data_IF_782386896973
#
_entry.id   IF_782386896973
#
_cell.length_a   1.000
_cell.length_b   1.000
_cell.length_c   1.000
_cell.angle_alpha   90.00
_cell.angle_beta   90.00
_cell.angle_gamma   90.00
#
_symmetry.space_group_name_H-M   'P 1'
#
loop_
_entity.id
_entity.type
_entity.pdbx_description
1 polymer ?
#
# COMPACT_ATOMS: atom_id res chain seq x y z
N UNK A 1 6.50 -6.87 14.96
CA UNK A 1 7.14 -6.93 13.73
C UNK A 1 6.44 -5.57 13.67
N UNK A 2 7.52 -4.57 12.90
CA UNK A 2 7.53 -3.61 12.03
C UNK A 2 6.99 -3.59 10.62
N UNK A 3 6.83 -2.82 10.21
CA UNK A 3 6.43 -2.82 8.55
C UNK A 3 7.26 -1.81 8.06
N UNK A 4 7.82 -1.15 6.88
CA UNK A 4 8.63 -1.03 6.28
C UNK A 4 7.98 -0.78 4.61
N UNK A 5 8.01 0.62 3.86
CA UNK A 5 8.01 0.45 2.49
C UNK A 5 9.65 0.87 2.16
N UNK A 6 10.24 0.03 1.40
CA UNK A 6 11.32 0.87 0.84
C UNK A 6 11.13 1.02 -0.40
N UNK A 7 10.48 2.71 -0.79
CA UNK A 7 10.26 3.55 -2.15
C UNK A 7 11.29 2.87 -3.11
N UNK A 8 12.50 3.22 -2.53
CA UNK A 8 14.19 2.83 -3.47
C UNK A 8 13.98 1.12 -4.45
N UNK A 9 13.85 0.16 -3.60
CA UNK A 9 13.79 -0.82 -3.90
C UNK A 9 12.16 -1.39 -4.27
N UNK A 10 10.92 -0.67 -4.33
CA UNK A 10 9.87 -0.82 -4.56
C UNK A 10 8.89 -2.26 -3.89
N UNK A 11 9.65 -2.31 -2.52
CA UNK A 11 8.91 -3.23 -1.35
C UNK A 11 8.52 -3.05 -0.48
N UNK A 12 7.43 -3.79 0.18
CA UNK A 12 6.45 -3.75 1.33
C UNK A 12 7.50 -4.64 2.08
N UNK A 13 7.75 -4.72 3.04
CA UNK A 13 8.55 -5.90 3.89
C UNK A 13 8.57 -5.67 5.23
N UNK A 14 8.38 -6.72 6.21
CA UNK A 14 8.30 -6.85 7.15
C UNK A 14 9.65 -7.24 8.39
N UNK A 15 9.63 -6.73 9.51
CA UNK A 15 10.93 -7.57 10.48
C UNK A 15 10.24 -7.44 11.73
N UNK A 16 11.47 -8.09 12.89
CA UNK A 16 10.87 -8.20 13.81
C UNK A 16 11.67 -6.82 14.83
N UNK A 17 10.87 -6.34 15.74
CA UNK A 17 11.30 -5.55 17.07
C UNK A 17 10.99 -6.29 17.88
N UNK A 18 11.70 -5.27 19.00
CA UNK A 18 11.61 -5.91 20.79
C UNK A 18 10.23 -5.28 21.24
N UNK A 19 9.48 -5.16 22.37
CA UNK A 19 8.52 -4.66 23.10
C UNK A 19 8.89 -3.53 23.62
N UNK A 20 9.87 -3.18 23.53
CA UNK A 20 10.71 -1.74 23.99
C UNK A 20 11.15 -0.96 22.19
N UNK A 21 11.30 -0.65 21.56
CA UNK A 21 10.45 -0.61 20.30
C UNK A 21 12.02 -0.58 19.20
N UNK A 22 12.96 -1.40 20.02
CA UNK A 22 14.18 -1.14 19.17
C UNK A 22 14.30 -2.70 18.13
N UNK A 23 14.99 -2.78 17.19
CA UNK A 23 15.33 -3.56 16.32
C UNK A 23 15.78 -4.91 16.46
N UNK A 24 15.05 -5.78 16.28
CA UNK A 24 16.02 -7.48 16.73
C UNK A 24 17.25 -7.46 15.47
N UNK A 25 18.09 -7.22 15.90
CA UNK A 25 19.47 -7.01 14.75
C UNK A 25 19.59 -8.50 14.22
N UNK A 26 19.20 -9.45 14.69
CA UNK A 26 19.73 -11.13 14.10
C UNK A 26 17.94 -11.29 13.28
N UNK A 27 17.00 -10.45 12.99
CA UNK A 27 15.63 -11.17 12.92
C UNK A 27 15.68 -10.78 11.37
N UNK A 28 15.00 -11.56 10.61
CA UNK A 28 14.68 -12.03 9.13
C UNK A 28 13.90 -10.94 8.42
N UNK A 29 14.05 -10.36 7.51
CA UNK A 29 13.42 -9.22 7.03
C UNK A 29 12.56 -10.28 5.55
N UNK A 30 11.37 -9.88 5.84
CA UNK A 30 10.18 -10.88 4.67
C UNK A 30 9.84 -9.54 3.64
N UNK A 31 10.10 -9.92 3.17
CA UNK A 31 9.12 -8.97 1.76
C UNK A 31 8.21 -9.79 0.89
N UNK A 32 7.08 -9.02 1.59
CA UNK A 32 5.52 -9.17 1.60
C UNK A 32 4.75 -8.99 0.45
N UNK A 33 5.11 -7.79 -0.67
CA UNK A 33 5.17 -7.28 -2.05
C UNK A 33 6.53 -6.73 -2.57
N UNK A 34 6.49 -6.93 -4.08
CA UNK A 34 7.80 -6.32 -4.49
C UNK A 34 7.57 -5.68 -6.08
N UNK A 35 7.32 -4.46 -6.42
CA UNK A 35 7.35 -4.30 -7.92
C UNK A 35 8.64 -4.70 -8.43
N UNK A 36 8.44 -5.34 -9.70
CA UNK A 36 9.84 -5.63 -10.54
C UNK A 36 10.12 -4.59 -11.66
N UNK A 37 9.22 -3.58 -11.81
CA UNK A 37 9.29 -2.12 -12.84
C UNK A 37 9.79 -1.04 -11.67
N UNK A 38 10.89 -0.73 -12.04
CA UNK A 38 11.93 0.26 -11.56
C UNK A 38 10.80 2.00 -11.15
N UNK A 39 10.24 2.23 -12.29
CA UNK A 39 9.29 3.51 -12.00
C UNK A 39 7.99 3.07 -11.13
N UNK A 40 7.53 2.06 -10.62
CA UNK A 40 6.82 1.77 -9.64
C UNK A 40 7.17 1.68 -8.88
N UNK A 41 7.01 2.23 -7.68
CA UNK A 41 7.10 2.12 -6.53
C UNK A 41 6.17 2.40 -5.04
N UNK A 42 6.48 2.03 -3.94
CA UNK A 42 6.20 1.84 -2.54
C UNK A 42 6.18 3.13 -2.23
N UNK A 43 5.29 3.87 -1.78
CA UNK A 43 5.14 5.38 -0.83
C UNK A 43 4.72 5.04 0.75
N UNK A 44 3.77 4.97 1.24
CA UNK A 44 3.07 4.34 2.57
C UNK A 44 1.96 3.94 2.24
N UNK A 45 1.57 3.28 3.24
CA UNK A 45 0.24 2.44 3.47
C UNK A 45 -0.26 2.85 4.77
N UNK A 46 -1.20 1.45 4.83
CA UNK A 46 -2.55 0.94 5.73
C UNK A 46 -2.28 -0.23 6.29
N UNK A 47 -1.81 -0.76 7.33
CA UNK A 47 -2.05 -1.84 7.90
C UNK A 47 -3.60 -2.21 8.48
N UNK A 48 -4.03 -3.38 8.62
CA UNK A 48 -5.05 -3.75 9.42
C UNK A 48 -5.01 -5.24 9.54
N UNK A 49 -4.75 -5.44 11.17
CA UNK A 49 -4.73 -6.98 10.35
C UNK A 49 -3.53 -7.35 10.14
N UNK A 50 -3.78 -8.75 8.97
CA UNK A 50 -2.52 -9.62 8.32
C UNK A 50 -2.59 -8.67 6.73
N UNK A 51 -3.60 -7.31 6.29
CA UNK A 51 -3.77 -6.81 5.45
C UNK A 51 -3.09 -5.73 5.17
N UNK A 52 -2.36 -5.41 4.68
CA UNK A 52 -1.72 -4.08 3.80
C UNK A 52 -2.15 -3.34 3.00
N UNK A 53 -2.75 -1.85 2.52
CA UNK A 53 -3.30 -1.41 1.48
C UNK A 53 -1.39 -0.55 1.31
N UNK A 54 -0.79 -0.57 0.16
CA UNK A 54 -0.01 -0.52 -0.32
C UNK A 54 -0.26 1.26 -1.35
N UNK A 55 0.36 2.35 -0.93
CA UNK A 55 0.08 3.39 -2.52
C UNK A 55 0.91 3.22 -3.07
N UNK A 56 0.94 3.04 -4.62
CA UNK A 56 1.58 2.68 -5.76
C UNK A 56 2.65 3.71 -6.50
N UNK A 57 2.16 4.96 -6.09
CA UNK A 57 2.85 6.64 -6.43
C UNK A 57 2.66 6.16 -7.92
N UNK A 58 3.82 6.01 -8.71
CA UNK A 58 3.62 6.46 -10.36
C UNK A 58 2.59 4.79 -10.97
N UNK A 59 2.64 4.02 -9.88
CA UNK A 59 1.41 3.04 -10.19
C UNK A 59 0.12 3.26 -10.29
N UNK A 60 0.13 4.53 -10.28
CA UNK A 60 -1.65 5.06 -9.96
C UNK A 60 -2.30 4.17 -9.59
N UNK A 61 -2.13 3.45 -8.50
CA UNK A 61 -2.77 2.42 -7.97
C UNK A 61 -3.26 1.92 -6.45
N UNK A 62 -3.83 1.31 -5.93
CA UNK A 62 -3.56 0.78 -4.66
C UNK A 62 -3.92 -0.67 -4.46
N UNK A 63 -2.26 -0.93 -3.61
CA UNK A 63 -2.32 -2.67 -4.01
C UNK A 63 -2.70 -3.10 -2.53
N UNK A 64 -3.28 -4.13 -2.27
CA UNK A 64 -3.94 -4.77 -1.08
C UNK A 64 -2.71 -6.08 -1.34
N UNK A 65 -2.01 -6.51 0.33
CA UNK A 65 -1.18 -6.68 0.58
C UNK A 65 -1.53 -8.09 1.47
N UNK A 66 -2.12 -9.46 1.30
CA UNK A 66 -2.70 -10.76 2.56
C UNK A 66 -1.18 -11.02 2.78
N UNK A 67 -0.49 -10.76 4.12
CA UNK A 67 0.27 -11.62 4.67
C UNK A 67 -0.02 -12.85 5.68
N UNK A 68 0.09 -14.30 5.84
CA UNK A 68 0.07 -14.56 6.99
C UNK A 68 0.45 -13.91 8.20
N UNK A 69 -0.56 -14.53 9.46
CA UNK A 69 0.33 -13.77 11.25
C UNK A 69 1.59 -14.17 11.19
N UNK A 70 1.82 -13.69 12.16
CA UNK A 70 3.00 -13.78 12.17
C UNK A 70 3.54 -15.58 12.65
N UNK A 71 4.32 -16.28 12.75
CA UNK A 71 4.47 -17.64 13.17
C UNK A 71 3.12 -18.50 12.54
N UNK A 72 2.60 -18.09 11.62
CA UNK A 72 1.73 -18.61 11.07
C UNK A 72 2.31 -18.93 9.27
N UNK A 73 1.94 -20.09 8.57
CA UNK A 73 2.51 -20.75 7.25
C UNK A 73 1.11 -20.13 6.85
N UNK A 74 1.26 -19.78 5.60
CA UNK A 74 0.29 -19.90 4.28
C UNK A 74 1.17 -18.58 3.29
N UNK A 75 0.48 -18.73 1.95
CA UNK A 75 0.82 -18.18 0.83
C UNK A 75 0.82 -16.24 1.36
N UNK A 76 1.57 -15.63 0.98
CA UNK A 76 1.21 -14.15 0.55
C UNK A 76 0.43 -14.10 -0.95
N UNK A 77 -0.21 -13.03 -0.68
CA UNK A 77 -0.77 -13.09 -2.10
C UNK A 77 -0.83 -11.16 -2.31
N UNK A 78 -1.26 -10.96 -3.07
CA UNK A 78 -1.47 -9.38 -3.85
C UNK A 78 -2.45 -9.48 -4.78
N UNK A 79 -2.70 -7.88 -4.53
CA UNK A 79 -3.71 -7.35 -5.95
C UNK A 79 -4.04 -5.95 -5.70
N UNK A 80 -4.27 -5.76 -6.95
CA UNK A 80 -4.43 -4.09 -7.43
C UNK A 80 -6.11 -3.89 -6.81
N UNK A 81 -6.37 -3.22 -6.41
CA UNK A 81 -8.20 -3.34 -5.78
C UNK A 81 -8.49 -1.99 -6.01
N UNK A 82 -7.89 -1.10 -6.14
CA UNK A 82 -8.23 0.44 -7.37
C UNK A 82 -7.20 1.18 -8.16
N UNK A 83 -7.54 1.81 -8.90
CA UNK A 83 -6.60 2.39 -10.39
C UNK A 83 -6.19 1.37 -10.99
N UNK A 84 -5.03 1.80 -11.93
CA UNK A 84 -4.60 1.23 -12.88
C UNK A 84 -3.28 1.47 -12.87
N UNK A 85 -2.46 1.70 -13.95
CA UNK A 85 -1.05 2.46 -14.62
C UNK A 85 -1.60 3.53 -15.25
N UNK A 86 -3.10 3.65 -15.94
CA UNK A 86 -3.44 4.54 -16.28
C UNK A 86 -4.49 5.32 -15.80
N UNK A 87 -4.59 5.10 -14.68
CA UNK A 87 -5.62 6.19 -13.87
C UNK A 87 -5.89 7.31 -13.56
N UNK A 88 -6.57 8.34 -13.64
CA UNK A 88 -6.51 9.40 -13.36
C UNK A 88 -7.12 9.58 -11.98
N UNK A 89 -7.78 8.59 -11.51
CA UNK A 89 -8.73 8.34 -10.10
C UNK A 89 -7.97 8.48 -9.40
N UNK A 90 -6.74 7.87 -9.06
CA UNK A 90 -5.79 7.49 -7.93
C UNK A 90 -4.48 8.04 -8.96
N UNK A 91 -4.13 8.83 -9.16
CA UNK A 91 -3.16 9.63 -9.92
C UNK A 91 -1.77 9.73 -8.60
N UNK A 92 -0.66 9.12 -8.72
CA UNK A 92 0.16 9.48 -7.91
C UNK A 92 -0.03 9.67 -6.53
N UNK A 93 -0.93 8.38 -5.71
CA UNK A 93 -1.28 8.18 -4.25
C UNK A 93 -0.12 7.80 -3.58
N UNK A 94 -0.27 8.81 -2.55
CA UNK A 94 1.10 8.99 -1.52
C UNK A 94 1.24 8.24 -0.06
N UNK A 95 -0.13 7.99 0.39
CA UNK A 95 -0.29 7.51 2.16
C UNK A 95 -1.58 7.60 2.10
N UNK A 96 -2.23 6.44 2.85
CA UNK A 96 -3.35 5.46 3.04
C UNK A 96 -3.45 5.26 4.48
N UNK A 97 -4.69 6.04 5.14
CA UNK A 97 -5.05 5.71 6.46
C UNK A 97 -6.87 5.19 6.54
N UNK A 98 -7.02 4.50 7.69
CA UNK A 98 -8.55 4.38 7.86
C UNK A 98 -8.98 5.15 8.26
N UNK A 99 -10.90 5.41 8.13
CA UNK A 99 -11.42 6.03 9.14
C UNK A 99 -11.28 5.32 10.42
N UNK A 100 -11.14 6.43 11.62
CA UNK A 100 -11.66 5.77 13.19
C UNK A 100 -12.71 5.67 13.63
N UNK A 101 -13.79 6.37 12.81
CA UNK A 101 -15.07 5.97 13.49
C UNK A 101 -15.62 4.67 13.26
N UNK A 102 -17.04 4.62 14.21
CA UNK A 102 -17.74 2.93 13.46
C UNK A 102 -18.28 3.52 12.08
N UNK A 103 -18.71 4.48 11.25
CA UNK A 103 -19.61 5.04 10.02
C UNK A 103 -18.42 5.00 8.49
N UNK A 104 -17.09 5.24 9.34
CA UNK A 104 -16.40 5.55 7.87
C UNK A 104 -15.20 4.37 8.27
N UNK A 105 -14.60 3.34 9.45
CA UNK A 105 -14.14 2.40 9.54
C UNK A 105 -13.80 1.46 8.69
N UNK A 106 -14.39 1.30 7.38
CA UNK A 106 -14.29 0.64 6.25
C UNK A 106 -13.63 1.73 4.91
N UNK A 107 -14.02 2.81 5.36
CA UNK A 107 -13.28 3.80 4.29
C UNK A 107 -11.44 4.00 4.48
N UNK A 108 -10.87 3.62 3.64
CA UNK A 108 -9.34 4.16 2.80
C UNK A 108 -9.38 5.08 2.64
N UNK A 109 -9.29 6.11 3.70
CA UNK A 109 -8.46 7.59 2.82
C UNK A 109 -7.25 7.85 2.06
N UNK A 110 -7.28 8.18 0.70
CA UNK A 110 -5.89 8.25 0.51
C UNK A 110 -5.61 9.82 -0.06
N UNK A 111 -4.33 10.11 0.18
CA UNK A 111 -3.87 11.37 -0.45
C UNK A 111 -3.25 10.99 -1.86
N UNK A 112 -3.13 11.95 -2.83
CA UNK A 112 -2.60 11.74 -3.61
C UNK A 112 -1.70 13.15 -4.07
N UNK A 113 -0.51 12.81 -5.04
CA UNK A 113 0.16 13.94 -5.42
C UNK A 113 -0.41 14.79 -7.23
N UNK A 114 -1.32 13.96 -7.61
CA UNK A 114 -1.69 14.28 -8.93
C UNK A 114 -0.55 13.87 -9.96
N UNK A 115 -0.51 12.76 -9.26
CA UNK A 115 0.76 12.30 -10.49
C UNK A 115 2.06 13.59 -10.56
N UNK A 116 2.25 14.05 -10.21
CA UNK A 116 3.38 15.63 -10.24
C UNK A 116 4.80 15.38 -10.64
N UNK A 117 5.20 14.13 -9.93
CA UNK A 117 6.41 14.33 -10.40
C UNK A 117 6.37 12.90 -11.98
N UNK A 118 6.20 11.82 -11.14
CA UNK A 118 5.87 11.09 -12.90
C UNK A 118 4.28 11.01 -13.47
N UNK A 119 3.99 12.14 -14.27
CA UNK A 119 2.90 11.95 -14.97
C UNK A 119 2.05 10.58 -15.58
N UNK A 120 0.50 10.28 -15.34
CA UNK A 120 0.05 9.49 -15.61
C UNK A 120 0.08 9.06 -17.32
N UNK A 121 0.51 8.29 -17.74
CA UNK A 121 1.05 7.75 -19.38
C UNK A 121 1.99 8.07 -19.68
N UNK A 122 2.62 8.93 -18.74
CA UNK A 122 4.08 10.24 -19.57
C UNK A 122 3.16 11.61 -19.69
N UNK A 123 1.81 12.00 -19.29
CA UNK A 123 1.41 13.37 -19.70
C UNK A 123 0.52 13.94 -18.89
N UNK A 124 -0.11 13.62 -18.26
CA UNK A 124 -1.28 13.59 -17.44
C UNK A 124 -1.23 13.64 -16.30
N UNK A 125 -1.03 14.74 -15.90
CA UNK A 125 -1.14 15.76 -14.33
C UNK A 125 -2.72 16.26 -14.12
N UNK A 126 -3.41 15.94 -12.96
CA UNK A 126 -4.14 16.19 -12.33
C UNK A 126 -3.78 17.20 -11.03
N UNK A 127 -5.27 17.91 -10.30
CA UNK A 127 -5.12 17.96 -9.26
C UNK A 127 -4.75 17.24 -7.76
N UNK A 128 -4.12 17.28 -6.93
CA UNK A 128 -3.85 16.32 -6.03
C UNK A 128 -5.41 16.17 -5.31
N UNK A 129 -5.45 15.15 -4.99
CA UNK A 129 -6.87 15.15 -4.07
C UNK A 129 -6.82 14.14 -2.85
N UNK A 130 -8.09 14.12 -2.04
CA UNK A 130 -8.15 13.16 -0.48
C UNK A 130 -9.51 11.92 -1.36
N UNK A 131 -8.88 11.13 -1.67
CA UNK A 131 -9.67 10.24 -1.83
C UNK A 131 -10.34 9.28 -0.66
N UNK A 132 -11.57 8.67 -0.76
CA UNK A 132 -12.49 8.07 0.34
C UNK A 132 -12.30 6.72 -1.15
N UNK A 133 -12.08 5.54 -0.36
CA UNK A 133 -12.15 3.86 -1.19
C UNK A 133 -12.78 3.06 0.44
N UNK A 134 -13.67 2.39 -0.26
CA UNK A 134 -14.65 1.38 0.19
C UNK A 134 -13.97 0.46 0.40
N UNK A 135 -13.32 0.16 1.30
CA UNK A 135 -12.71 -0.91 0.82
C UNK A 135 -14.01 -2.86 1.23
N UNK A 136 -14.96 -2.70 1.40
CA UNK A 136 -16.17 -3.50 1.42
C UNK A 136 -16.39 -3.77 0.34
N UNK A 137 -16.59 -2.39 -0.77
CA UNK A 137 -16.79 -3.10 -2.54
C UNK A 137 -15.69 -3.79 -3.32
N UNK A 138 -14.48 -3.69 -2.41
CA UNK A 138 -13.49 -4.61 -3.17
C UNK A 138 -13.34 -6.23 -2.92
N UNK A 139 -14.89 -6.68 -2.41
CA UNK A 139 -14.81 -8.11 -2.01
C UNK A 139 -14.60 -8.70 -3.61
N UNK A 140 -14.04 -9.72 -3.66
CA UNK A 140 -13.55 -10.53 -4.73
C UNK A 140 -13.15 -11.94 -4.34
N UNK A 141 -13.82 -12.96 -4.64
CA UNK A 141 -14.06 -14.41 -4.07
C UNK A 141 -14.88 -14.50 -2.58
N UNK A 142 -15.74 -15.41 -2.90
CA UNK A 142 -15.94 -16.10 -1.84
C UNK A 142 -15.65 -17.32 -2.55
#
# INVERSE_FOLDING_TARGET
MAYLTNTGLGMLVRFPIHENGTEDTGGAVEILSHEANSTWFYDDFALRGTITYVTTGSGNSIERVVAPAVDSQGPITSEIVAGSLNSTIVAGPTAAAFGRTPWDSHILYITTSGASNVPVDGRIRIGAQVLAIDTKLCSWYK
#
